data_IF_301742917671
#
_entry.id   IF_301742917671
#
_cell.length_a   1.000
_cell.length_b   1.000
_cell.length_c   1.000
_cell.angle_alpha   90.00
_cell.angle_beta   90.00
_cell.angle_gamma   90.00
#
_symmetry.space_group_name_H-M   'P 1'
#
loop_
_entity.id
_entity.type
_entity.pdbx_description
1 polymer ?
#
# COMPACT_ATOMS: atom_id res chain seq x y z
N UNK A 1 -14.02 3.00 37.43
CA UNK A 1 -13.36 3.88 36.78
C UNK A 1 -12.68 2.91 35.85
N UNK A 2 -13.38 1.74 35.40
CA UNK A 2 -13.10 1.39 34.09
C UNK A 2 -14.39 1.81 33.16
N UNK A 3 -15.37 2.17 33.53
CA UNK A 3 -16.12 2.78 32.45
C UNK A 3 -15.49 4.06 32.06
N UNK A 4 -15.10 4.80 32.89
CA UNK A 4 -14.32 6.20 32.47
C UNK A 4 -13.47 5.96 31.23
N UNK A 5 -12.54 5.06 31.62
CA UNK A 5 -10.96 4.95 30.45
C UNK A 5 -11.86 4.15 29.37
N UNK A 6 -12.98 3.50 29.16
CA UNK A 6 -13.72 3.05 27.98
C UNK A 6 -14.40 3.84 27.54
N UNK A 7 -14.76 4.84 28.29
CA UNK A 7 -15.62 6.15 26.88
C UNK A 7 -14.41 7.08 26.60
N UNK A 8 -13.49 7.40 27.19
CA UNK A 8 -12.32 8.60 26.78
C UNK A 8 -11.61 7.88 25.70
N UNK A 9 -11.39 6.39 25.58
CA UNK A 9 -10.61 6.00 24.43
C UNK A 9 -11.49 5.64 23.10
N UNK A 10 -12.66 4.96 23.56
CA UNK A 10 -13.75 5.35 22.16
C UNK A 10 -13.57 6.98 21.76
N UNK A 11 -14.28 8.11 22.74
CA UNK A 11 -14.43 9.45 22.14
C UNK A 11 -12.94 9.97 21.41
N UNK A 12 -11.89 9.41 21.88
CA UNK A 12 -10.62 9.48 21.52
C UNK A 12 -10.25 9.26 19.91
N UNK A 13 -10.84 7.55 19.58
CA UNK A 13 -10.87 7.11 18.62
C UNK A 13 -11.83 8.02 17.60
N UNK A 14 -13.02 8.20 17.81
CA UNK A 14 -14.06 8.92 17.11
C UNK A 14 -13.40 9.98 16.68
N UNK A 15 -12.77 10.94 17.22
CA UNK A 15 -12.25 12.11 17.05
C UNK A 15 -11.07 11.89 15.75
N UNK A 16 -10.36 10.90 16.25
CA UNK A 16 -9.28 10.42 15.04
C UNK A 16 -9.68 10.04 13.77
N UNK A 17 -10.64 9.51 13.88
CA UNK A 17 -11.15 8.78 12.78
C UNK A 17 -12.15 10.13 12.17
N UNK A 18 -12.50 10.67 12.26
CA UNK A 18 -13.15 12.34 11.83
C UNK A 18 -12.35 12.82 11.26
N UNK A 19 -11.25 13.13 11.93
CA UNK A 19 -9.71 13.81 11.37
C UNK A 19 -9.10 13.38 10.08
N UNK A 20 -9.35 11.95 9.87
CA UNK A 20 -8.36 10.95 9.14
C UNK A 20 -9.71 11.03 7.82
N UNK A 21 -10.84 11.23 7.97
CA UNK A 21 -12.24 11.26 7.30
C UNK A 21 -11.96 12.90 6.41
N UNK A 22 -11.71 13.50 7.50
CA UNK A 22 -11.94 14.87 6.76
C UNK A 22 -10.35 15.29 5.86
N UNK A 23 -9.51 14.19 6.13
CA UNK A 23 -7.89 14.48 5.09
C UNK A 23 -7.53 14.00 5.15
N UNK A 24 -7.83 13.06 4.33
CA UNK A 24 -7.12 11.76 4.11
C UNK A 24 -5.94 11.82 3.47
N UNK A 25 -5.92 12.63 2.70
CA UNK A 25 -4.61 13.03 2.24
C UNK A 25 -3.20 13.19 3.06
N UNK A 26 -3.82 14.40 3.76
CA UNK A 26 -2.86 14.93 4.62
C UNK A 26 -2.42 13.63 5.94
N UNK A 27 -3.51 12.67 5.83
CA UNK A 27 -2.93 11.16 6.98
C UNK A 27 -2.09 10.66 6.29
N UNK A 28 -2.27 10.40 4.91
CA UNK A 28 -1.64 9.49 3.91
C UNK A 28 0.18 9.93 4.40
N UNK A 29 0.24 10.99 3.88
CA UNK A 29 1.59 11.70 3.99
C UNK A 29 1.90 12.01 4.81
N UNK A 30 1.43 11.92 5.90
CA UNK A 30 2.08 11.34 7.64
C UNK A 30 2.50 10.62 7.68
N UNK A 31 1.77 9.63 7.74
CA UNK A 31 1.70 7.72 8.01
C UNK A 31 3.36 7.11 7.38
N UNK A 32 3.37 7.99 5.79
CA UNK A 32 4.39 7.28 5.05
C UNK A 32 5.44 8.34 5.48
N UNK A 33 5.73 9.29 6.10
CA UNK A 33 7.03 10.20 7.00
C UNK A 33 7.20 9.75 7.90
N UNK A 34 6.25 9.03 8.94
CA UNK A 34 6.04 8.23 10.37
C UNK A 34 7.33 6.78 10.07
N UNK A 35 6.30 5.89 9.32
CA UNK A 35 7.24 4.98 8.76
C UNK A 35 8.05 4.58 8.05
N UNK A 36 7.72 5.12 7.21
CA UNK A 36 9.00 5.03 6.28
C UNK A 36 9.84 6.04 5.72
N UNK A 37 9.80 7.22 6.04
CA UNK A 37 10.67 8.50 5.98
C UNK A 37 10.53 9.02 4.68
N UNK A 38 9.67 8.99 3.87
CA UNK A 38 9.65 9.72 3.19
C UNK A 38 8.54 10.64 3.00
N UNK A 39 8.92 11.82 2.10
CA UNK A 39 7.94 12.85 2.15
C UNK A 39 6.94 13.02 1.20
N UNK A 40 6.06 13.54 1.29
CA UNK A 40 5.04 13.86 0.27
C UNK A 40 5.66 14.30 -1.06
N UNK A 41 6.64 15.00 -1.27
CA UNK A 41 7.52 15.53 -2.46
C UNK A 41 8.07 14.17 -2.86
N UNK A 42 8.84 13.33 -2.01
CA UNK A 42 9.58 12.20 -2.49
C UNK A 42 8.01 11.42 -2.74
N UNK A 43 7.34 11.02 -2.32
CA UNK A 43 6.25 10.24 -3.09
C UNK A 43 5.69 10.64 -4.05
N UNK A 44 5.68 11.68 -4.24
CA UNK A 44 4.80 12.51 -5.62
C UNK A 44 6.33 11.88 -7.05
N UNK A 45 7.30 12.58 -6.43
CA UNK A 45 8.42 12.13 -7.61
C UNK A 45 8.61 10.72 -7.79
N UNK A 46 8.36 9.85 -6.67
CA UNK A 46 8.22 8.60 -7.03
C UNK A 46 7.30 8.14 -8.11
N UNK A 47 6.07 8.12 -7.59
CA UNK A 47 5.01 7.73 -8.48
C UNK A 47 5.53 8.45 -10.28
N UNK A 48 5.55 9.88 -9.94
CA UNK A 48 5.96 10.27 -11.45
C UNK A 48 7.16 9.52 -11.94
N UNK A 49 8.14 8.76 -10.99
CA UNK A 49 8.94 8.05 -11.95
C UNK A 49 8.55 6.65 -12.56
N UNK A 50 7.36 6.42 -11.89
CA UNK A 50 7.05 4.94 -12.88
C UNK A 50 5.73 5.03 -13.58
N UNK A 51 5.49 7.08 -14.15
CA UNK A 51 4.43 7.17 -15.23
C UNK A 51 3.10 7.16 -14.45
N UNK A 52 3.15 7.40 -13.04
CA UNK A 52 1.62 8.03 -12.62
C UNK A 52 1.10 6.12 -12.35
N UNK A 53 1.74 4.98 -12.96
CA UNK A 53 1.18 3.55 -12.83
C UNK A 53 1.94 2.59 -11.62
N UNK A 54 0.95 1.71 -11.58
CA UNK A 54 1.94 0.80 -10.86
C UNK A 54 3.29 -0.14 -11.39
N UNK A 55 4.06 -0.44 -10.36
CA UNK A 55 5.37 -0.70 -11.29
C UNK A 55 5.30 -1.53 -11.10
N UNK A 56 4.14 -2.95 -11.29
CA UNK A 56 4.37 -4.31 -12.09
C UNK A 56 3.40 -4.34 -13.25
N UNK A 57 2.28 -4.16 -12.95
CA UNK A 57 1.19 -4.38 -13.67
C UNK A 57 0.87 -2.97 -14.70
N UNK A 58 1.19 -2.01 -14.10
CA UNK A 58 1.40 -1.11 -15.37
C UNK A 58 -0.21 -0.21 -15.48
N UNK A 59 -0.80 -0.72 -14.47
CA UNK A 59 -2.43 0.06 -14.65
C UNK A 59 -2.38 1.71 -14.07
N UNK A 60 -3.28 2.15 -14.53
CA UNK A 60 -3.18 3.72 -14.30
C UNK A 60 -3.91 3.69 -13.37
N UNK A 61 -4.65 2.83 -12.77
CA UNK A 61 -5.78 3.20 -11.33
C UNK A 61 -5.40 2.32 -10.60
N UNK A 62 -5.24 2.76 -9.23
CA UNK A 62 -4.33 2.57 -8.19
C UNK A 62 -5.47 1.12 -7.54
N UNK A 63 -7.16 1.36 -7.85
CA UNK A 63 -7.88 0.13 -7.41
C UNK A 63 -8.53 0.36 -6.00
N UNK A 64 -8.86 -0.51 -5.49
CA UNK A 64 -9.38 -0.68 -4.00
C UNK A 64 -10.11 0.56 -3.55
N UNK A 65 -9.47 1.50 -2.19
CA UNK A 65 -9.68 2.47 -1.41
C UNK A 65 -9.45 3.60 -2.78
N UNK A 66 -8.70 3.48 -3.75
CA UNK A 66 -8.68 4.71 -4.96
C UNK A 66 -7.11 5.29 -4.30
N UNK A 67 -6.08 4.57 -3.73
CA UNK A 67 -5.28 5.18 -2.88
C UNK A 67 -3.87 4.01 -3.66
N UNK A 68 -2.89 4.71 -4.06
CA UNK A 68 -1.75 3.97 -4.50
C UNK A 68 -0.92 3.02 -3.31
N UNK A 69 -1.25 2.25 -3.15
CA UNK A 69 0.30 0.93 -2.11
C UNK A 69 1.59 1.42 -2.21
N UNK A 70 2.51 2.19 -0.78
CA UNK A 70 3.35 2.67 -0.98
C UNK A 70 4.01 1.32 -0.19
N UNK A 71 4.79 0.48 -1.28
CA UNK A 71 5.26 -0.76 -1.11
C UNK A 71 6.42 -0.84 -0.33
N UNK A 72 6.86 -1.29 0.59
CA UNK A 72 8.51 -1.51 1.08
C UNK A 72 8.95 -3.07 1.38
N UNK A 73 10.22 -3.20 1.50
CA UNK A 73 11.10 -4.44 1.97
C UNK A 73 10.80 -4.61 3.52
N UNK A 74 10.08 -5.81 3.91
CA UNK A 74 9.81 -6.00 5.13
C UNK A 74 11.01 -6.24 5.76
N UNK A 75 11.79 -6.82 5.43
CA UNK A 75 13.36 -7.25 5.86
C UNK A 75 14.14 -5.32 6.22
N UNK A 76 14.30 -4.74 5.64
CA UNK A 76 14.88 -3.40 5.58
C UNK A 76 14.56 -2.01 5.67
N UNK A 77 12.93 -2.29 5.67
CA UNK A 77 12.12 -1.05 5.49
C UNK A 77 11.84 0.01 4.61
N UNK A 78 13.14 -0.29 3.38
CA UNK A 78 13.37 0.57 2.14
C UNK A 78 12.15 0.27 1.25
N UNK A 79 12.11 1.84 1.05
CA UNK A 79 10.80 1.83 0.06
C UNK A 79 11.21 1.25 -1.40
N UNK A 80 10.19 0.58 -1.92
CA UNK A 80 10.05 0.28 -3.32
C UNK A 80 9.57 0.87 -4.43
N UNK A 81 8.40 1.11 -4.13
CA UNK A 81 7.47 1.54 -4.98
C UNK A 81 6.26 1.90 -4.92
N UNK A 82 5.52 2.28 -5.66
CA UNK A 82 3.49 2.34 -5.60
C UNK A 82 3.19 1.08 -6.46
N UNK A 83 2.29 0.37 -5.89
CA UNK A 83 2.04 -0.65 -6.51
C UNK A 83 0.04 -0.55 -6.61
N UNK A 84 -0.84 -0.84 -7.31
CA UNK A 84 -2.21 -0.93 -7.00
C UNK A 84 -2.36 -2.08 -6.06
N UNK A 85 -3.88 -1.93 -6.08
CA UNK A 85 -4.10 -2.82 -4.91
C UNK A 85 -4.19 -4.43 -5.11
N UNK A 86 -4.01 -5.03 -6.48
CA UNK A 86 -4.32 -6.24 -7.04
C UNK A 86 -2.76 -6.77 -6.86
N UNK A 87 -2.01 -6.01 -7.07
CA UNK A 87 -0.33 -6.25 -6.88
C UNK A 87 0.35 -6.48 -5.73
N UNK A 88 0.04 -5.41 -4.67
CA UNK A 88 0.24 -5.38 -3.32
C UNK A 88 -0.14 -6.52 -2.31
N UNK A 89 -1.48 -6.82 -2.95
CA UNK A 89 -1.86 -7.45 -2.24
C UNK A 89 -1.83 -9.15 -3.03
N UNK A 90 -1.54 -9.16 -3.98
CA UNK A 90 -0.45 -10.09 -4.75
C UNK A 90 0.93 -10.93 -4.01
N UNK A 91 1.84 -9.78 -3.67
CA UNK A 91 3.23 -9.94 -3.41
C UNK A 91 2.65 -10.60 -1.91
N UNK A 92 2.03 -9.96 -1.27
CA UNK A 92 1.87 -10.58 0.07
C UNK A 92 0.90 -12.00 0.43
N UNK A 93 0.23 -12.38 -0.88
CA UNK A 93 -0.26 -13.35 -0.54
C UNK A 93 0.85 -14.74 -0.75
N UNK A 94 1.78 -14.00 -1.88
CA UNK A 94 3.07 -15.17 -1.74
C UNK A 94 4.36 -14.78 -1.11
N UNK A 95 3.78 -14.08 0.01
CA UNK A 95 4.99 -13.37 0.76
C UNK A 95 5.93 -13.05 0.59
N UNK A 96 5.86 -12.19 -0.36
CA UNK A 96 7.06 -11.50 -0.90
C UNK A 96 8.28 -12.41 -1.80
N UNK A 97 8.19 -13.79 -1.63
CA UNK A 97 8.47 -14.28 -2.40
C UNK A 97 8.73 -14.65 -4.06
N UNK A 98 9.95 -14.24 -4.51
CA UNK A 98 10.14 -13.94 -5.89
C UNK A 98 10.21 -15.27 -6.43
N UNK A 99 10.55 -16.62 -5.81
CA UNK A 99 10.67 -17.91 -6.32
C UNK A 99 9.04 -18.19 -6.66
N UNK A 100 8.27 -18.47 -5.39
CA UNK A 100 6.79 -18.90 -5.43
C UNK A 100 5.74 -17.59 -6.60
N UNK A 101 6.30 -16.53 -6.60
CA UNK A 101 6.10 -15.56 -7.75
C UNK A 101 6.27 -16.35 -8.71
N UNK A 102 7.26 -16.77 -9.44
CA UNK A 102 8.42 -17.36 -10.65
C UNK A 102 7.79 -18.40 -11.05
N UNK A 103 7.49 -19.29 -9.76
CA UNK A 103 6.66 -20.62 -10.31
C UNK A 103 5.01 -20.55 -10.21
N UNK A 104 4.45 -19.50 -9.95
CA UNK A 104 2.95 -19.31 -9.92
C UNK A 104 3.05 -18.69 -11.89
N UNK A 105 3.73 -17.85 -12.21
CA UNK A 105 3.43 -17.56 -13.63
C UNK A 105 4.33 -18.81 -14.34
N UNK A 106 4.84 -19.87 -13.86
CA UNK A 106 5.33 -20.93 -14.50
C UNK A 106 3.82 -21.49 -15.06
N UNK A 107 3.28 -21.65 -13.75
CA UNK A 107 2.14 -22.89 -13.87
C UNK A 107 0.78 -22.30 -14.25
N UNK A 108 0.63 -20.80 -14.83
CA UNK A 108 -0.05 -20.07 -15.53
C UNK A 108 0.09 -20.41 -16.77
N UNK A 109 1.41 -19.84 -17.24
CA UNK A 109 1.68 -20.23 -18.62
C UNK A 109 1.37 -21.65 -19.23
N UNK A 110 1.82 -22.85 -18.33
CA UNK A 110 1.46 -24.42 -18.52
C UNK A 110 0.19 -24.28 -18.86
N UNK A 111 -0.85 -23.65 -18.12
CA UNK A 111 -2.21 -23.73 -18.47
C UNK A 111 -2.82 -22.95 -18.72
N UNK A 112 -2.16 -22.54 -19.79
CA UNK A 112 -2.81 -20.98 -20.77
C UNK A 112 -2.81 -21.41 -21.99
N UNK A 113 -3.94 -21.59 -22.79
CA UNK A 113 -3.99 -21.71 -24.18
C UNK A 113 -3.73 -20.90 -24.88
N UNK A 114 -2.42 -21.15 -25.76
CA UNK A 114 -1.50 -20.35 -26.81
C UNK A 114 -2.56 -20.12 -27.91
N UNK A 115 -3.06 -18.68 -27.92
CA UNK A 115 -3.64 -18.12 -29.16
C UNK A 115 -2.61 -17.80 -30.30
#
# INVERSE_FOLDING_TARGET
MVAYHKKHKEREKAARQARIAANPDKYLAAQRRYYYGITEKQADALLASQGGRCAICRTDTPNGRGAWHLDHDHATQAVRGFLCQACNSGLGFFKDDPLRLSLAGEYLKKHTKAE
#
